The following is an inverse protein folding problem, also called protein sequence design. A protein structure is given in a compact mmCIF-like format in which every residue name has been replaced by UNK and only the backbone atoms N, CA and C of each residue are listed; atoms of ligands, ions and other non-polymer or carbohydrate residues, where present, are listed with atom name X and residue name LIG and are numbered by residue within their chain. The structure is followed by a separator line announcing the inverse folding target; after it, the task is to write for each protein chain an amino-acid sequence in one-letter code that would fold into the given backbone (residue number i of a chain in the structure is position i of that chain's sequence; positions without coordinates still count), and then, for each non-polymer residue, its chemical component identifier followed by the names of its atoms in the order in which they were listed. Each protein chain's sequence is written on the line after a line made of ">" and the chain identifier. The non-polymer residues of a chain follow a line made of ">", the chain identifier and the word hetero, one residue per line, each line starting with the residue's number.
data_IF_985689780989
#
_entry.id   IF_985689780989
#
_cell.length_a   1.000
_cell.length_b   1.000
_cell.length_c   1.000
_cell.angle_alpha   90.00
_cell.angle_beta   90.00
_cell.angle_gamma   90.00
#
_symmetry.space_group_name_H-M   'P 1'
#
loop_
_entity.id
_entity.type
_entity.pdbx_description
1 polymer ?
#
# COMPACT_ATOMS: atom_id res chain seq x y z
N UNK A 1 6.21 -14.63 6.25
CA UNK A 1 7.17 -15.60 7.66
C UNK A 1 7.34 -14.11 8.55
N UNK A 2 8.47 -13.16 8.35
CA UNK A 2 8.30 -11.94 9.22
C UNK A 2 7.71 -11.33 9.32
N UNK A 3 6.47 -10.43 8.74
CA UNK A 3 5.22 -10.15 8.92
C UNK A 3 4.03 -11.06 9.98
N UNK A 4 3.92 -12.04 9.64
CA UNK A 4 2.90 -12.48 10.29
C UNK A 4 3.82 -12.65 12.10
N UNK A 5 4.93 -13.20 12.27
CA UNK A 5 5.73 -13.25 13.25
C UNK A 5 5.63 -11.84 14.47
N UNK A 6 5.74 -10.92 13.76
CA UNK A 6 5.96 -9.65 14.17
C UNK A 6 4.47 -9.16 14.83
N UNK A 7 3.30 -9.62 13.83
CA UNK A 7 1.95 -9.66 14.40
C UNK A 7 2.14 -9.83 15.34
N UNK A 8 2.41 -11.90 15.22
CA UNK A 8 1.63 -12.80 16.72
C UNK A 8 2.39 -11.85 18.25
N UNK A 9 3.51 -11.30 17.69
CA UNK A 9 4.26 -10.73 19.30
C UNK A 9 3.63 -9.50 19.26
N UNK A 10 2.69 -8.96 18.79
CA UNK A 10 1.98 -8.09 19.73
C UNK A 10 0.46 -8.45 19.81
N UNK A 11 0.20 -9.30 19.63
CA UNK A 11 -1.23 -10.10 19.71
C UNK A 11 -1.56 -10.00 18.79
N UNK A 12 -1.28 -9.72 17.60
CA UNK A 12 -2.13 -9.47 16.41
C UNK A 12 -2.63 -10.37 15.17
N UNK A 13 -3.48 -10.45 14.76
CA UNK A 13 -4.12 -11.40 13.49
C UNK A 13 -3.24 -10.59 12.43
N UNK A 14 -3.07 -11.78 11.32
CA UNK A 14 -2.09 -10.78 9.97
C UNK A 14 -3.28 -9.27 9.70
N UNK A 15 -5.17 -9.64 9.94
CA UNK A 15 -5.62 -8.39 9.07
C UNK A 15 -5.50 -7.74 9.75
N UNK A 16 -5.63 -7.60 11.74
CA UNK A 16 -4.89 -6.02 12.17
C UNK A 16 -4.05 -5.47 11.98
N UNK A 17 -3.25 -6.15 11.70
CA UNK A 17 -1.97 -5.34 11.25
C UNK A 17 -1.75 -4.67 10.18
N UNK A 18 -2.17 -4.99 9.61
CA UNK A 18 -2.53 -4.93 8.24
C UNK A 18 -3.05 -3.74 8.14
N UNK A 19 -4.42 -3.66 8.49
CA UNK A 19 -5.15 -2.39 8.86
C UNK A 19 -3.80 -1.21 9.63
N UNK A 20 -3.22 -1.85 11.00
CA UNK A 20 -2.58 -0.47 11.44
C UNK A 20 -1.45 -0.07 10.97
N UNK A 21 -0.61 -1.01 9.44
CA UNK A 21 0.04 -0.09 8.64
C UNK A 21 -0.19 0.33 7.61
N UNK A 22 -1.88 -0.34 7.15
CA UNK A 22 -2.46 0.89 6.46
C UNK A 22 -2.70 2.50 7.23
N UNK A 23 -3.19 2.79 7.62
CA UNK A 23 -3.45 3.50 8.78
C UNK A 23 -2.23 4.67 9.38
N UNK A 24 -0.98 3.83 9.06
CA UNK A 24 0.25 4.03 9.28
C UNK A 24 1.30 5.17 8.77
N UNK A 25 1.41 4.14 7.60
CA UNK A 25 2.12 4.00 6.65
C UNK A 25 1.39 5.77 5.58
N UNK A 26 -0.07 5.31 5.28
CA UNK A 26 -0.79 6.38 4.11
C UNK A 26 -0.60 6.39 2.97
N UNK A 27 -1.30 6.50 1.81
CA UNK A 27 -2.02 7.54 1.60
C UNK A 27 -3.12 7.29 1.10
N UNK A 28 -4.27 8.24 0.43
CA UNK A 28 -5.47 7.82 0.00
C UNK A 28 -5.95 6.85 -0.53
N UNK A 29 -7.56 5.90 -0.59
CA UNK A 29 -8.88 7.17 0.12
C UNK A 29 -8.52 6.84 1.61
N UNK A 30 -9.17 7.70 2.11
CA UNK A 30 -9.84 7.77 3.59
C UNK A 30 -10.47 6.30 4.01
N UNK A 31 -9.63 5.82 5.20
CA UNK A 31 -9.63 4.60 5.75
C UNK A 31 -10.59 3.94 6.27
N UNK A 32 -11.81 3.99 5.59
CA UNK A 32 -12.79 3.21 6.11
C UNK A 32 -13.12 1.89 5.78
N UNK A 33 -14.32 1.21 6.34
CA UNK A 33 -14.19 -0.41 6.16
C UNK A 33 -14.28 -0.87 4.75
N UNK A 34 -14.84 -0.09 4.37
CA UNK A 34 -15.14 -0.68 2.48
C UNK A 34 -13.82 -0.35 2.06
N UNK A 35 -13.64 0.51 1.74
CA UNK A 35 -12.00 1.38 1.51
C UNK A 35 -11.11 -0.11 1.76
N UNK A 36 -11.28 -0.22 3.23
CA UNK A 36 -10.09 -0.98 3.95
C UNK A 36 -10.02 -2.18 3.33
N UNK A 37 -11.43 -3.02 3.10
CA UNK A 37 -11.70 -4.31 2.34
C UNK A 37 -11.24 -4.36 0.87
N UNK A 38 -11.41 -3.81 -0.11
CA UNK A 38 -11.09 -3.52 -1.06
C UNK A 38 -9.71 -3.22 -1.00
N UNK A 39 -8.64 -2.43 -0.24
CA UNK A 39 -7.15 -2.29 -0.40
C UNK A 39 -6.47 -3.72 0.05
N UNK A 40 -7.21 -4.52 0.89
CA UNK A 40 -6.43 -5.30 2.29
C UNK A 40 -7.14 -6.67 1.00
N UNK A 41 -7.67 -6.64 0.36
CA UNK A 41 -8.10 -7.65 -0.58
C UNK A 41 -8.80 -8.74 0.30
N UNK A 42 -9.17 -8.52 1.20
CA UNK A 42 -10.20 -9.37 1.99
C UNK A 42 -11.73 -9.03 2.42
N UNK A 43 -13.11 -9.70 2.94
CA UNK A 43 -13.74 -9.55 3.27
C UNK A 43 -14.73 -8.26 3.74
N UNK A 44 -15.68 -7.49 3.44
CA UNK A 44 -15.79 -6.14 4.42
C UNK A 44 -16.05 -7.32 6.14
N UNK A 45 -16.90 -8.04 6.22
CA UNK A 45 -16.97 -8.52 7.02
C UNK A 45 -15.65 -8.55 8.22
N UNK A 46 -14.84 -9.40 7.34
CA UNK A 46 -13.29 -9.99 7.89
C UNK A 46 -12.47 -8.05 8.28
N UNK A 47 -12.40 -7.43 7.49
CA UNK A 47 -11.99 -5.89 7.98
C UNK A 47 -12.92 -5.55 9.01
N UNK A 48 -14.15 -5.51 9.19
CA UNK A 48 -15.01 -4.93 10.44
C UNK A 48 -14.65 -5.77 11.54
N UNK A 49 -14.43 -7.06 11.44
CA UNK A 49 -13.71 -7.64 12.70
C UNK A 49 -12.33 -7.16 13.47
N UNK A 50 -11.85 -7.26 12.69
CA UNK A 50 -10.17 -6.78 12.81
C UNK A 50 -10.37 -5.22 13.11
N UNK A 51 -11.29 -4.52 12.87
CA UNK A 51 -11.45 -2.99 13.47
C UNK A 51 -11.84 -2.93 14.80
N UNK A 52 -13.06 -3.71 14.98
CA UNK A 52 -13.49 -3.64 16.25
C UNK A 52 -12.84 -4.53 16.98
N UNK A 53 -11.94 -5.79 16.79
CA UNK A 53 -10.66 -5.98 17.68
C UNK A 53 -9.69 -4.86 18.54
N UNK A 54 -9.28 -3.88 16.72
CA UNK A 54 -8.23 -3.05 17.21
C UNK A 54 -9.08 -1.76 17.96
N UNK A 55 -10.10 -1.56 18.30
CA UNK A 55 -10.68 -0.41 18.80
C UNK A 55 -10.93 -1.17 20.18
N UNK A 56 -11.36 -2.22 20.54
CA UNK A 56 -11.10 -3.21 21.43
C UNK A 56 -9.84 -2.79 22.21
N UNK A 57 -8.83 -3.23 21.92
CA UNK A 57 -7.68 -3.09 22.13
C UNK A 57 -6.73 -1.33 22.10
N UNK A 58 -7.75 -0.73 21.85
CA UNK A 58 -7.38 0.86 22.36
C UNK A 58 -6.15 0.91 21.35
N UNK A 59 -6.06 0.60 20.03
CA UNK A 59 -5.10 0.97 18.90
C UNK A 59 -5.78 1.48 18.11
N UNK A 60 -6.85 1.88 17.50
CA UNK A 60 -7.55 2.48 16.83
C UNK A 60 -8.58 3.08 17.91
N UNK A 61 -9.30 4.38 17.01
CA UNK A 61 -10.60 4.94 17.61
C UNK A 61 -11.93 5.56 15.95
N UNK A 62 -12.70 5.43 16.32
CA UNK A 62 -13.74 5.61 15.18
C UNK A 62 -13.49 7.65 15.37
N UNK A 63 -13.37 8.37 14.40
CA UNK A 63 -13.53 9.83 14.39
C UNK A 63 -14.88 10.15 13.89
N UNK A 64 -15.78 10.84 14.09
CA UNK A 64 -16.91 11.20 13.04
C UNK A 64 -16.23 12.18 12.06
N UNK A 65 -16.47 12.52 11.14
CA UNK A 65 -16.57 13.45 10.06
C UNK A 65 -17.25 14.52 10.16
N UNK A 66 -16.79 15.58 10.34
CA UNK A 66 -17.18 17.29 10.74
C UNK A 66 -17.91 17.24 10.10
N UNK A 67 -18.02 16.88 8.74
CA UNK A 67 -19.09 17.30 7.65
C UNK A 67 -20.40 16.34 7.50
N UNK A 68 -20.09 15.05 7.79
CA UNK A 68 -21.26 14.08 7.46
C UNK A 68 -20.82 12.96 9.15
N UNK A 69 -21.55 13.01 9.58
CA UNK A 69 -22.05 12.49 10.43
C UNK A 69 -22.59 10.56 10.43
N UNK A 70 -22.33 10.71 9.67
CA UNK A 70 -22.81 9.17 8.93
C UNK A 70 -21.77 8.66 8.75
N UNK A 71 -20.96 8.69 8.64
CA UNK A 71 -19.10 8.70 8.16
C UNK A 71 -18.25 8.56 9.53
N UNK A 72 -17.22 7.34 9.77
CA UNK A 72 -16.68 6.67 10.66
C UNK A 72 -14.92 7.37 10.15
N UNK A 73 -14.47 7.90 10.15
CA UNK A 73 -12.78 7.85 9.48
C UNK A 73 -12.51 7.32 10.95
N UNK A 74 -11.27 6.30 10.75
CA UNK A 74 -10.27 5.58 11.57
C UNK A 74 -9.25 6.38 11.86
N UNK A 75 -8.55 6.20 13.04
CA UNK A 75 -7.66 7.39 13.00
C UNK A 75 -6.33 6.44 14.36
N UNK A 76 -5.51 6.47 14.03
CA UNK A 76 -4.76 5.45 15.24
C UNK A 76 -4.65 6.54 16.48
N UNK A 77 -4.76 5.92 17.77
CA UNK A 77 -4.30 6.59 18.70
C UNK A 77 -2.77 6.42 18.79
N UNK A 78 -2.18 7.07 20.25
CA UNK A 78 -1.01 6.82 20.32
C UNK A 78 0.03 5.76 20.31
N UNK A 79 -1.13 4.72 21.02
CA UNK A 79 -0.94 3.46 21.27
C UNK A 79 -0.82 2.62 20.14
N UNK A 80 -1.30 2.55 18.91
CA UNK A 80 -1.93 2.19 17.71
C UNK A 80 -0.56 3.02 16.79
N UNK A 81 -0.11 4.12 17.18
CA UNK A 81 0.92 4.58 15.69
C UNK A 81 1.87 4.04 16.58
N UNK A 82 2.59 3.56 17.68
CA UNK A 82 3.39 2.85 18.66
C UNK A 82 3.73 1.90 17.94
N UNK A 83 2.40 0.72 18.07
CA UNK A 83 3.01 -0.42 17.79
C UNK A 83 2.29 -0.45 16.40
N UNK A 84 2.09 0.40 15.07
CA UNK A 84 1.95 0.35 13.64
C UNK A 84 3.64 0.41 13.82
N UNK A 85 4.28 1.64 14.31
CA UNK A 85 5.78 1.90 13.74
C UNK A 85 6.40 0.57 14.18
N UNK A 86 6.49 -0.04 15.39
CA UNK A 86 7.47 -1.20 15.59
C UNK A 86 6.78 -2.53 14.64
N UNK A 87 5.78 -2.73 13.94
CA UNK A 87 5.42 -3.52 13.51
C UNK A 87 6.26 -3.00 12.14
N UNK A 88 5.99 -1.91 11.85
CA UNK A 88 7.12 -1.75 10.32
C UNK A 88 8.07 -2.03 9.87
N UNK A 89 9.20 -2.21 11.62
CA UNK A 89 10.08 -2.85 11.25
C UNK A 89 10.44 -3.89 11.07
N UNK A 90 9.28 -4.96 10.22
CA UNK A 90 9.45 -6.16 9.51
C UNK A 90 9.71 -6.07 8.16
N UNK A 91 10.21 -4.82 7.87
CA UNK A 91 10.45 -5.04 5.95
C UNK A 91 12.24 -4.45 6.96
N UNK A 92 12.82 -4.07 7.18
CA UNK A 92 14.22 -3.55 7.55
C UNK A 92 15.17 -4.61 6.77
N UNK A 93 14.83 -5.88 6.94
CA UNK A 93 15.80 -6.86 6.40
C UNK A 93 15.47 -7.01 4.34
N UNK A 94 14.25 -6.20 4.07
CA UNK A 94 14.37 -6.35 2.93
C UNK A 94 14.78 -5.04 2.59
N UNK A 95 14.51 -3.98 2.86
CA UNK A 95 15.27 -2.47 2.72
C UNK A 95 16.63 -2.47 2.72
N UNK A 96 17.65 -3.08 3.98
CA UNK A 96 19.03 -3.13 3.73
C UNK A 96 19.30 -4.37 2.86
N UNK A 97 18.97 -5.32 2.40
CA UNK A 97 19.34 -5.80 1.33
C UNK A 97 19.36 -5.30 0.13
N UNK A 98 17.94 -4.56 -0.08
CA UNK A 98 18.11 -3.45 -1.27
C UNK A 98 18.52 -2.45 -1.85
N UNK A 99 19.10 -1.82 -0.73
CA UNK A 99 19.82 -0.65 0.06
C UNK A 99 21.78 -1.01 -0.88
N UNK A 100 21.65 -2.44 -1.00
CA UNK A 100 23.19 -2.56 -1.29
C UNK A 100 23.06 -2.79 -2.94
N UNK A 101 22.37 -2.70 -3.52
CA UNK A 101 21.90 -2.98 -5.43
C UNK A 101 22.56 -1.39 -5.62
N UNK A 102 23.44 -1.81 -6.95
CA UNK A 102 23.84 -0.76 -7.65
C UNK A 102 22.34 -0.06 -8.45
N UNK A 103 22.75 1.13 -9.13
CA UNK A 103 21.59 1.72 -9.55
C UNK A 103 20.71 1.11 -10.42
N UNK A 104 21.74 0.16 -11.51
CA UNK A 104 21.87 -0.71 -12.72
C UNK A 104 20.50 -1.96 -11.96
N UNK A 105 20.80 -2.57 -10.97
CA UNK A 105 20.37 -3.70 -10.27
C UNK A 105 19.01 -3.23 -9.97
N UNK A 106 18.73 -2.12 -9.33
CA UNK A 106 17.75 -1.95 -8.34
C UNK A 106 16.21 -1.12 -9.46
N UNK A 107 16.98 -0.50 -10.51
CA UNK A 107 15.70 -0.55 -12.13
C UNK A 107 15.43 -1.50 -12.32
N UNK A 108 16.83 -2.70 -12.70
CA UNK A 108 16.30 -3.68 -13.38
C UNK A 108 14.88 -4.38 -12.66
N UNK A 109 15.58 -4.46 -11.22
CA UNK A 109 14.55 -4.99 -10.05
C UNK A 109 13.21 -4.76 -10.49
N UNK A 110 13.20 -3.08 -10.15
CA UNK A 110 11.98 -2.68 -10.31
C UNK A 110 11.08 -3.07 -11.43
N UNK A 111 11.84 -2.63 -12.64
CA UNK A 111 10.79 -2.76 -13.62
C UNK A 111 10.65 -4.76 -13.92
N UNK A 112 11.45 -5.50 -13.00
CA UNK A 112 10.71 -7.03 -13.48
C UNK A 112 9.80 -7.13 -12.53
N UNK A 113 10.02 -6.23 -11.08
CA UNK A 113 8.65 -6.59 -10.62
C UNK A 113 7.02 -5.66 -10.65
N UNK A 114 7.79 -4.31 -11.82
CA UNK A 114 6.26 -3.90 -12.17
C UNK A 114 5.28 -4.65 -13.37
N UNK A 115 6.42 -5.88 -14.05
CA UNK A 115 6.34 -6.68 -14.84
C UNK A 115 5.12 -7.85 -14.31
N UNK A 116 5.91 -8.47 -13.37
CA UNK A 116 4.80 -9.38 -12.59
C UNK A 116 3.69 -8.99 -11.64
N UNK A 117 3.86 -7.82 -11.60
CA UNK A 117 2.39 -6.93 -10.35
C UNK A 117 1.84 -6.83 -11.69
N UNK A 118 1.94 -6.22 -13.09
CA UNK A 118 0.99 -5.87 -14.31
C UNK A 118 0.33 -7.38 -14.63
N UNK A 119 0.92 -8.29 -14.56
CA UNK A 119 0.82 -9.71 -15.09
C UNK A 119 -0.40 -10.13 -13.86
N UNK A 120 0.35 -9.95 -12.71
CA UNK A 120 -0.93 -10.81 -11.41
C UNK A 120 -2.34 -9.48 -11.68
N UNK A 121 -2.35 -8.39 -11.74
CA UNK A 121 -3.32 -7.73 -11.97
C UNK A 121 -4.12 -8.04 -13.19
N UNK A 122 -3.70 -8.45 -14.23
CA UNK A 122 -4.32 -9.26 -15.20
C UNK A 122 -4.87 -10.20 -15.19
N UNK A 123 -4.46 -11.07 -14.47
CA UNK A 123 -4.91 -12.50 -13.79
C UNK A 123 -6.23 -12.40 -12.97
N UNK A 124 -5.94 -11.50 -12.42
CA UNK A 124 -7.46 -10.68 -11.09
C UNK A 124 -7.32 -10.94 -9.91
N UNK A 125 -5.75 -11.26 -9.73
CA UNK A 125 -5.01 -11.61 -8.38
C UNK A 125 -4.86 -10.91 -7.45
N UNK A 126 -4.33 -9.42 -8.19
CA UNK A 126 -4.32 -8.40 -7.54
C UNK A 126 -5.28 -7.01 -7.54
N UNK A 127 -6.64 -7.22 -6.96
CA UNK A 127 -7.77 -6.30 -6.97
C UNK A 127 -7.19 -4.81 -7.04
N UNK A 128 -5.97 -3.78 -6.33
CA UNK A 128 -6.19 -2.93 -6.24
C UNK A 128 -4.34 -2.85 -6.68
N UNK A 129 -4.07 -2.79 -7.80
CA UNK A 129 -2.81 -2.40 -8.09
C UNK A 129 -2.57 -0.51 -8.96
N UNK A 130 -2.24 0.01 -7.98
CA UNK A 130 -1.22 1.65 -8.11
C UNK A 130 -0.45 1.62 -8.91
N UNK A 131 -0.01 1.38 -9.83
CA UNK A 131 1.27 1.57 -10.36
C UNK A 131 1.45 2.15 -12.15
N UNK A 132 2.56 2.64 -12.05
CA UNK A 132 2.48 3.58 -13.32
C UNK A 132 2.51 2.80 -14.82
N UNK A 133 2.88 1.68 -14.72
CA UNK A 133 2.75 0.40 -15.36
C UNK A 133 1.18 -0.19 -15.84
N UNK A 134 0.02 -0.04 -15.02
CA UNK A 134 -1.17 -0.37 -15.58
C UNK A 134 -2.20 1.18 -15.40
N UNK A 135 -1.11 2.69 -15.55
CA UNK A 135 -2.11 3.63 -15.80
C UNK A 135 -2.17 4.68 -17.19
N UNK A 136 -3.49 4.86 -17.14
CA UNK A 136 -3.90 4.93 -18.09
C UNK A 136 -2.76 6.49 -18.89
N UNK A 137 -2.20 7.46 -18.38
CA UNK A 137 -1.17 8.73 -18.05
C UNK A 137 0.21 7.92 -18.75
N UNK A 138 0.47 6.95 -18.20
CA UNK A 138 1.69 6.26 -18.88
C UNK A 138 1.81 6.09 -20.39
N UNK A 139 2.93 6.55 -21.16
CA UNK A 139 3.54 6.50 -22.36
C UNK A 139 4.24 6.08 -22.57
N UNK A 140 4.79 4.55 -23.15
CA UNK A 140 5.96 4.72 -24.19
C UNK A 140 6.77 5.85 -24.71
N UNK A 141 7.47 6.04 -24.30
CA UNK A 141 8.60 7.01 -25.82
C UNK A 141 9.64 6.36 -26.35
N UNK A 142 10.23 5.22 -26.04
CA UNK A 142 11.16 4.64 -26.08
C UNK A 142 11.39 3.37 -25.52
N UNK A 143 11.10 2.55 -26.49
CA UNK A 143 11.29 0.65 -25.69
C UNK A 143 12.64 0.20 -25.92
N UNK A 144 13.51 0.67 -26.49
CA UNK A 144 15.09 0.45 -26.18
C UNK A 144 15.49 0.48 -25.00
N UNK A 145 15.55 2.21 -24.80
CA UNK A 145 15.86 2.62 -23.61
C UNK A 145 15.18 3.07 -22.48
N UNK A 146 13.91 2.08 -22.19
CA UNK A 146 12.75 1.97 -21.73
C UNK A 146 12.73 3.35 -20.70
N UNK A 147 12.70 4.72 -21.63
CA UNK A 147 11.88 6.11 -21.68
C UNK A 147 10.27 6.10 -21.99
N UNK A 148 9.99 6.72 -20.77
CA UNK A 148 8.49 7.12 -20.32
C UNK A 148 8.00 8.43 -20.68
N UNK A 149 6.25 8.82 -20.49
CA UNK A 149 6.15 10.05 -20.15
C UNK A 149 4.90 10.01 -19.34
N UNK A 150 4.52 10.82 -17.90
CA UNK A 150 3.68 10.60 -17.87
C UNK A 150 2.45 11.58 -18.20
N UNK A 151 1.99 11.67 -19.23
CA UNK A 151 0.37 12.71 -19.30
C UNK A 151 -0.31 13.75 -18.34
N UNK A 152 -0.27 13.65 -17.47
CA UNK A 152 -0.91 13.73 -16.19
C UNK A 152 0.02 15.05 -15.79
N UNK A 153 1.27 14.85 -15.46
CA UNK A 153 2.63 15.90 -15.29
C UNK A 153 3.10 16.36 -15.78
N UNK A 154 2.85 15.82 -17.44
CA UNK A 154 3.96 16.53 -18.71
C UNK A 154 5.44 16.29 -18.42
N UNK A 155 5.71 15.01 -17.90
CA UNK A 155 7.19 14.40 -17.23
C UNK A 155 7.94 13.35 -18.23
N UNK A 156 8.99 14.01 -18.87
CA UNK A 156 9.45 12.55 -19.16
C UNK A 156 9.98 11.77 -17.97
N UNK A 157 9.98 10.38 -17.75
CA UNK A 157 10.56 9.34 -16.84
C UNK A 157 11.62 8.48 -17.48
N UNK A 158 12.53 7.58 -16.52
CA UNK A 158 12.99 6.54 -16.73
C UNK A 158 12.07 5.51 -15.60
N UNK A 159 12.87 3.86 -15.62
CA UNK A 159 12.23 3.40 -15.22
C UNK A 159 12.70 3.67 -13.38
N UNK A 160 13.35 4.05 -13.37
CA UNK A 160 13.62 4.90 -11.75
C UNK A 160 12.31 5.77 -11.27
N UNK A 161 11.84 6.24 -12.16
CA UNK A 161 11.22 7.07 -11.68
C UNK A 161 9.36 6.68 -11.45
N UNK A 162 9.02 5.35 -12.24
CA UNK A 162 7.75 4.86 -11.85
C UNK A 162 7.48 4.31 -10.48
N UNK A 163 6.49 5.01 -10.50
CA UNK A 163 5.66 4.71 -9.04
C UNK A 163 4.67 3.50 -8.73
N UNK A 164 5.02 2.91 -7.44
CA UNK A 164 3.53 1.78 -7.09
C UNK A 164 3.35 2.63 -5.87
N UNK A 165 1.89 2.33 -5.56
CA UNK A 165 0.62 3.20 -5.05
C UNK A 165 0.55 4.76 -5.37
N UNK A 166 0.74 5.50 -6.69
CA UNK A 166 1.07 6.29 -7.45
C UNK A 166 -0.17 6.97 -6.65
N UNK A 167 -0.39 8.20 -6.07
CA UNK A 167 -1.85 8.45 -5.49
C UNK A 167 -2.91 9.31 -7.02
N UNK A 168 -2.50 9.55 -7.86
CA UNK A 168 -3.27 10.33 -9.47
C UNK A 168 -3.27 9.59 -10.53
N UNK A 169 -2.88 8.09 -10.14
CA UNK A 169 -2.93 6.17 -11.03
C UNK A 169 -4.50 6.42 -11.01
N UNK A 170 -4.62 6.32 -12.86
CA UNK A 170 -6.02 5.99 -13.09
C UNK A 170 -5.74 4.65 -13.61
N UNK A 171 -7.08 4.41 -13.49
CA UNK A 171 -7.14 2.55 -14.28
C UNK A 171 -6.79 2.24 -15.58
N UNK A 172 -6.30 1.85 -16.52
CA UNK A 172 -5.98 1.70 -18.02
C UNK A 172 -7.45 0.42 -18.30
#
# INVERSE_FOLDING_TARGET
>A
MLARRAAESHDLSSTQMRVLNWLFVGPPPVARSRTLARELNVSEPTVSDAIAALVRKGLVVRSQDPNDRRRHDLVLTQAGRRTASELARWTAPAEIATSKLSRAEAEQLLDTLLLVISKLHDAQLLPVVRACSNCVQLIATGTENRTYHCGLYDLPMTVADLRVDCADHAPA
#
